data_IF_709148233887
#
_entry.id   IF_709148233887
#
_cell.length_a   1.000
_cell.length_b   1.000
_cell.length_c   1.000
_cell.angle_alpha   90.00
_cell.angle_beta   90.00
_cell.angle_gamma   90.00
#
_symmetry.space_group_name_H-M   'P 1'
#
loop_
_entity.id
_entity.type
_entity.pdbx_description
1 polymer ?
#
# COMPACT_ATOMS: atom_id res chain seq x y z
N UNK A 1 22.78 11.34 0.26
CA UNK A 1 21.74 11.43 0.97
C UNK A 1 20.65 12.73 1.58
N UNK A 2 19.38 11.73 1.44
CA UNK A 2 18.17 12.70 1.52
C UNK A 2 17.06 11.28 0.65
N UNK A 3 16.56 10.70 1.52
CA UNK A 3 15.98 9.50 1.45
C UNK A 3 15.48 9.23 2.61
N UNK A 4 13.81 10.02 3.35
CA UNK A 4 13.28 9.72 4.70
C UNK A 4 13.22 7.84 4.46
N UNK A 5 13.13 7.14 4.88
CA UNK A 5 13.21 5.99 5.34
C UNK A 5 11.66 5.96 5.28
N UNK A 6 11.22 5.61 4.20
CA UNK A 6 9.51 5.19 4.27
C UNK A 6 9.37 3.68 4.84
N UNK A 7 10.25 2.65 5.26
CA UNK A 7 10.11 1.71 5.66
C UNK A 7 9.74 2.11 7.25
N UNK A 8 9.57 3.13 8.06
CA UNK A 8 9.10 3.10 9.42
C UNK A 8 7.83 4.47 9.66
N UNK A 9 7.20 4.47 8.88
CA UNK A 9 6.10 5.60 8.63
C UNK A 9 5.19 4.57 9.74
N UNK A 10 5.19 5.19 11.05
CA UNK A 10 4.05 4.33 11.74
C UNK A 10 2.90 5.54 11.63
N UNK A 11 2.06 5.46 11.27
CA UNK A 11 0.37 6.30 11.82
C UNK A 11 -0.49 5.70 12.73
N UNK A 12 -0.04 6.21 13.93
CA UNK A 12 -1.19 5.46 15.47
C UNK A 12 -1.16 3.61 15.72
N UNK A 13 0.14 3.53 15.26
CA UNK A 13 0.07 2.00 15.39
C UNK A 13 0.17 1.47 14.32
N UNK A 14 -0.14 1.72 12.75
CA UNK A 14 -0.43 1.47 11.97
C UNK A 14 0.88 1.80 10.74
N UNK A 15 1.29 0.59 10.30
CA UNK A 15 2.14 0.29 9.65
C UNK A 15 2.68 -0.45 8.41
N UNK A 16 3.25 -0.04 7.46
CA UNK A 16 3.24 -0.87 6.24
C UNK A 16 4.02 -2.19 6.83
N UNK A 17 3.30 -3.35 6.50
CA UNK A 17 3.87 -4.91 6.62
C UNK A 17 5.28 -5.10 6.78
N UNK A 18 6.37 -5.53 7.38
CA UNK A 18 7.47 -5.64 6.78
C UNK A 18 7.90 -7.38 6.36
N UNK A 19 6.90 -7.58 5.51
CA UNK A 19 7.55 -9.47 4.88
C UNK A 19 7.93 -8.80 3.49
N UNK A 20 8.35 -10.10 3.16
CA UNK A 20 9.08 -10.33 1.73
C UNK A 20 7.91 -10.13 0.72
N UNK A 21 6.44 -10.36 0.99
CA UNK A 21 5.50 -10.28 -0.06
C UNK A 21 5.53 -8.54 0.33
N UNK A 22 4.90 -7.95 1.17
CA UNK A 22 4.28 -6.83 1.57
C UNK A 22 5.78 -5.84 0.09
N UNK A 23 7.01 -6.17 0.23
CA UNK A 23 8.34 -5.69 0.21
C UNK A 23 7.97 -5.65 -1.37
N UNK A 24 8.19 -7.17 -1.67
CA UNK A 24 7.62 -7.04 -3.44
C UNK A 24 6.68 -6.74 -4.10
N UNK A 25 5.50 -6.48 -3.31
CA UNK A 25 4.15 -5.62 -3.73
C UNK A 25 4.83 -4.10 -3.95
N UNK A 26 5.48 -3.77 -2.88
CA UNK A 26 5.50 -2.02 -3.14
C UNK A 26 6.94 -1.84 -4.18
N UNK A 27 7.34 -3.12 -4.31
CA UNK A 27 8.51 -2.74 -5.77
C UNK A 27 7.59 -3.01 -7.15
N UNK A 28 6.64 -3.96 -7.07
CA UNK A 28 6.33 -4.28 -8.68
C UNK A 28 5.38 -2.69 -8.85
N UNK A 29 4.75 -2.51 -7.48
CA UNK A 29 3.70 -1.14 -7.68
C UNK A 29 3.96 0.19 -8.22
N UNK A 30 5.25 0.34 -7.85
CA UNK A 30 6.30 1.92 -7.88
C UNK A 30 7.02 1.54 -9.10
N UNK A 31 7.17 0.39 -9.30
CA UNK A 31 7.86 0.57 -11.15
C UNK A 31 6.57 -0.04 -11.64
N UNK A 32 5.84 0.27 -11.77
CA UNK A 32 4.27 -0.13 -12.79
C UNK A 32 3.48 1.28 -12.55
N UNK A 33 3.08 1.89 -12.10
CA UNK A 33 2.42 3.13 -11.30
C UNK A 33 3.56 4.27 -11.26
N UNK A 34 2.38 5.25 -11.89
CA UNK A 34 3.26 6.60 -11.43
C UNK A 34 3.10 7.15 -9.63
N UNK A 35 3.85 7.85 -9.81
CA UNK A 35 3.75 8.53 -8.09
C UNK A 35 2.56 8.89 -7.78
N UNK A 36 1.77 9.52 -8.14
CA UNK A 36 -0.18 10.06 -7.98
C UNK A 36 -0.78 8.37 -7.38
N UNK A 37 -0.77 7.99 -8.15
CA UNK A 37 -0.96 6.63 -7.98
C UNK A 37 -0.67 5.69 -7.28
N UNK A 38 0.90 5.21 -6.49
CA UNK A 38 1.66 4.69 -5.68
C UNK A 38 1.25 5.47 -4.54
N UNK A 39 1.63 6.94 -4.32
CA UNK A 39 1.08 7.76 -3.14
C UNK A 39 -0.55 7.35 -2.74
N UNK A 40 -1.26 7.52 -3.49
CA UNK A 40 -2.69 7.03 -3.57
C UNK A 40 -3.15 5.71 -2.88
N UNK A 41 -2.58 4.63 -3.49
CA UNK A 41 -2.66 3.07 -2.75
C UNK A 41 -2.00 3.30 -1.57
N UNK A 42 -0.67 3.96 -1.18
CA UNK A 42 -0.76 3.96 0.36
C UNK A 42 -1.74 5.00 1.15
N UNK A 43 -1.94 5.73 0.72
CA UNK A 43 -2.80 6.69 1.15
C UNK A 43 -4.59 5.69 1.66
N UNK A 44 -4.94 4.86 0.94
CA UNK A 44 -5.89 3.87 1.02
C UNK A 44 -5.62 2.65 2.27
N UNK A 45 -4.29 2.41 2.13
CA UNK A 45 -3.88 1.37 3.24
C UNK A 45 -3.89 1.99 4.75
N UNK A 46 -3.37 3.30 4.88
CA UNK A 46 -3.16 4.00 5.78
C UNK A 46 -4.57 4.27 6.67
N UNK A 47 -5.55 4.64 5.84
CA UNK A 47 -7.12 5.01 5.94
C UNK A 47 -7.94 3.61 6.30
N UNK A 48 -7.58 2.78 5.18
CA UNK A 48 -8.82 1.41 5.58
C UNK A 48 -8.22 0.78 6.78
N UNK A 49 -6.86 0.90 7.35
CA UNK A 49 -5.93 0.40 8.56
C UNK A 49 -6.79 0.99 9.62
N UNK A 50 -6.79 1.98 9.77
CA UNK A 50 -7.19 3.21 11.16
C UNK A 50 -8.59 3.22 10.74
N UNK A 51 -9.80 2.89 9.70
CA UNK A 51 -11.03 3.20 9.95
C UNK A 51 -11.23 1.52 10.37
N UNK A 52 -10.50 0.58 10.16
CA UNK A 52 -10.54 -1.19 10.92
C UNK A 52 -10.12 -0.77 11.98
N UNK A 53 -9.19 -0.60 12.70
CA UNK A 53 -8.85 -0.50 14.38
C UNK A 53 -9.61 0.46 14.97
N UNK A 54 -10.30 1.47 14.40
CA UNK A 54 -11.09 2.44 14.85
C UNK A 54 -12.85 1.88 15.14
N UNK A 55 -13.05 0.79 14.61
CA UNK A 55 -14.15 0.15 14.18
C UNK A 55 -13.95 -1.44 15.35
N UNK A 56 -12.88 -1.79 15.66
CA UNK A 56 -12.66 -2.77 16.52
C UNK A 56 -13.09 -4.50 15.25
N UNK A 57 -12.12 -3.93 14.28
CA UNK A 57 -12.17 -5.20 13.28
C UNK A 57 -10.95 -5.71 13.17
N UNK A 58 -11.06 -7.07 12.89
CA UNK A 58 -9.54 -7.78 12.88
C UNK A 58 -9.37 -8.27 11.20
N UNK A 59 -8.52 -7.89 10.68
CA UNK A 59 -7.84 -8.03 9.27
C UNK A 59 -6.20 -8.31 9.44
N UNK A 60 -6.63 -8.81 8.17
CA UNK A 60 -4.52 -9.29 8.07
C UNK A 60 -4.27 -8.14 7.50
N UNK A 61 -3.35 -7.94 7.87
CA UNK A 61 -2.62 -6.42 7.09
C UNK A 61 -1.85 -6.80 6.12
N UNK A 62 -0.96 -7.92 6.17
CA UNK A 62 0.04 -8.24 4.48
C UNK A 62 -1.67 -8.39 3.37
N UNK A 63 -2.36 -8.71 3.58
CA UNK A 63 -3.34 -8.71 2.97
C UNK A 63 -4.42 -7.61 2.52
N UNK A 64 -4.52 -6.85 3.61
CA UNK A 64 -5.19 -4.98 3.04
C UNK A 64 -3.82 -4.75 2.07
N UNK A 65 -2.80 -4.56 2.67
CA UNK A 65 -1.83 -4.45 2.16
C UNK A 65 -1.29 -4.24 0.61
N UNK A 66 -1.62 -5.48 -0.23
CA UNK A 66 -1.94 -6.58 -0.79
C UNK A 66 -2.77 -5.43 -1.86
N UNK A 67 -4.23 -5.71 -1.38
CA UNK A 67 -5.33 -5.62 -1.84
C UNK A 67 -5.19 -3.97 -2.23
N UNK A 68 -4.86 -2.99 -1.54
CA UNK A 68 -4.93 -1.85 -1.59
C UNK A 68 -3.86 -1.37 -2.52
N UNK A 69 -2.59 -2.28 -2.45
CA UNK A 69 -1.05 -1.71 -3.62
C UNK A 69 -2.40 -1.82 -4.79
N UNK A 70 -2.71 -3.11 -4.93
CA UNK A 70 -3.32 -3.81 -6.64
C UNK A 70 -4.78 -2.62 -7.24
N UNK A 71 -5.12 -1.98 -6.20
CA UNK A 71 -6.62 -2.08 -7.04
C UNK A 71 -6.46 -1.10 -7.78
N UNK A 72 -5.95 0.19 -8.41
CA UNK A 72 -5.56 0.44 -8.89
C UNK A 72 -4.69 0.46 -10.35
N UNK A 73 -3.95 -0.83 -10.89
CA UNK A 73 -2.82 -0.97 -11.62
C UNK A 73 -3.67 -1.30 -12.93
N UNK A 74 -4.66 -1.55 -12.72
CA UNK A 74 -5.68 -1.73 -14.10
C UNK A 74 -5.63 -0.35 -14.77
N UNK A 75 -5.24 0.86 -14.04
CA UNK A 75 -5.55 1.86 -14.85
C UNK A 75 -4.35 1.91 -15.80
N UNK A 76 -3.28 1.31 -15.68
CA UNK A 76 -1.75 1.60 -15.86
C UNK A 76 -1.72 1.00 -17.75
N UNK A 77 -1.39 1.57 -18.20
CA UNK A 77 -1.90 1.11 -19.93
C UNK A 77 -1.45 -0.35 -20.23
N UNK A 78 -0.18 -0.82 -19.73
CA UNK A 78 0.29 -1.91 -19.79
C UNK A 78 -0.13 -2.95 -19.00
N UNK A 79 -1.41 -2.80 -18.04
CA UNK A 79 -2.25 -3.76 -17.58
C UNK A 79 -3.81 -3.35 -17.32
N UNK A 80 -4.10 -2.22 -18.12
CA UNK A 80 -5.34 -2.37 -18.87
C UNK A 80 -6.35 -3.81 -19.09
N UNK A 81 -7.85 -3.91 -18.66
CA UNK A 81 -8.10 -4.91 -19.92
C UNK A 81 -8.29 -4.70 -21.46
N UNK A 82 -8.61 -5.13 -22.64
CA UNK A 82 -8.92 -5.15 -23.62
C UNK A 82 -9.99 -3.82 -24.03
#
# INVERSE_FOLDING_TARGET
>A
MTGTDYATLNVNGVTIPDSKLARAITEFVRDTENDLLFNHSSRVYFFGALAGQQRGLTFNPELLYAATMFHDVGLMPSHSSP
#
